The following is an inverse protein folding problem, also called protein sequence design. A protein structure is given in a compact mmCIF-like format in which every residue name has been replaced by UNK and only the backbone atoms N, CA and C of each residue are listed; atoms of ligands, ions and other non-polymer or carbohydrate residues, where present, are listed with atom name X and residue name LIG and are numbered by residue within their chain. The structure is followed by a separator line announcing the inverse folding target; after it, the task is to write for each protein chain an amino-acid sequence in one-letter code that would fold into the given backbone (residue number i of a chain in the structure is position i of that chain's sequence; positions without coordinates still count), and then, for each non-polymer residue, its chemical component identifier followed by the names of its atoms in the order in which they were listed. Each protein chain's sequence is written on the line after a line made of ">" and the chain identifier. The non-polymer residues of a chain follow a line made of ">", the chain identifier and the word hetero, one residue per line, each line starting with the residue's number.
data_IF_189124023932
#
_entry.id   IF_189124023932
#
_cell.length_a   1.000
_cell.length_b   1.000
_cell.length_c   1.000
_cell.angle_alpha   90.00
_cell.angle_beta   90.00
_cell.angle_gamma   90.00
#
_symmetry.space_group_name_H-M   'P 1'
#
loop_
_entity.id
_entity.type
_entity.pdbx_description
1 polymer ?
#
# COMPACT_ATOMS: atom_id res chain seq x y z
N UNK A 1 11.90 18.15 7.28
CA UNK A 1 12.23 18.53 5.59
C UNK A 1 12.45 17.07 4.43
N UNK A 2 11.86 17.24 3.88
CA UNK A 2 11.72 16.19 3.06
C UNK A 2 12.50 15.91 2.49
N UNK A 3 13.57 14.75 1.87
CA UNK A 3 15.25 14.83 1.03
C UNK A 3 14.43 13.69 -0.05
N UNK A 4 14.96 13.89 -0.78
CA UNK A 4 15.05 12.90 -2.32
C UNK A 4 15.49 11.73 -2.08
N UNK A 5 14.64 10.77 -2.52
CA UNK A 5 14.70 9.43 -2.21
C UNK A 5 15.13 8.63 -3.65
N UNK A 6 15.35 9.43 -4.71
CA UNK A 6 16.05 9.14 -6.16
C UNK A 6 17.09 8.49 -5.87
N UNK A 7 17.29 7.88 -6.22
CA UNK A 7 18.48 6.68 -6.51
C UNK A 7 18.68 5.60 -4.56
N UNK A 8 17.91 6.33 -3.63
CA UNK A 8 18.32 5.58 -2.41
C UNK A 8 17.38 4.58 -2.42
N UNK A 9 18.42 3.42 -1.85
CA UNK A 9 17.79 2.20 -1.51
C UNK A 9 16.49 1.96 -0.58
N UNK A 10 15.56 1.26 -0.51
CA UNK A 10 14.37 1.06 0.57
C UNK A 10 15.04 0.48 1.22
N UNK A 11 14.81 0.64 2.95
CA UNK A 11 15.08 0.31 3.67
C UNK A 11 14.74 -0.84 3.94
N UNK A 12 15.07 -1.92 5.06
CA UNK A 12 14.69 -3.08 5.36
C UNK A 12 13.05 -2.80 5.87
N UNK A 13 12.44 -3.91 5.89
CA UNK A 13 10.98 -3.37 6.43
C UNK A 13 10.11 -4.84 6.32
N UNK A 14 9.35 -4.92 7.73
CA UNK A 14 8.09 -6.27 7.51
C UNK A 14 7.45 -5.85 7.82
N UNK A 15 6.25 -6.28 6.84
CA UNK A 15 4.64 -5.33 7.20
C UNK A 15 3.65 -6.76 6.92
N UNK A 16 2.76 -6.67 7.63
CA UNK A 16 1.76 -7.69 7.74
C UNK A 16 0.79 -7.13 6.15
N UNK A 17 0.49 -7.95 5.06
CA UNK A 17 -1.05 -7.61 4.13
C UNK A 17 -2.33 -8.42 4.63
N UNK A 18 -3.03 -7.64 3.52
CA UNK A 18 -3.65 -8.51 3.15
C UNK A 18 -3.75 -8.27 1.26
N UNK A 19 -3.85 -9.74 1.14
CA UNK A 19 -3.65 -9.85 -0.44
C UNK A 19 -4.76 -11.57 -0.90
N UNK A 20 -5.59 -11.28 -1.97
CA UNK A 20 -6.33 -12.18 -2.73
C UNK A 20 -7.36 -13.18 -1.27
N UNK A 21 -7.71 -12.19 -0.08
CA UNK A 21 -8.52 -12.86 0.83
C UNK A 21 -7.67 -13.70 1.94
N UNK A 22 -6.34 -13.58 2.07
CA UNK A 22 -5.88 -14.29 3.00
C UNK A 22 -4.84 -13.14 3.24
N UNK A 23 -4.02 -13.53 4.49
CA UNK A 23 -3.35 -12.67 5.32
C UNK A 23 -1.93 -12.78 5.21
N UNK A 24 -1.31 -12.26 4.58
CA UNK A 24 1.02 -12.45 4.32
C UNK A 24 1.55 -11.73 5.16
N UNK A 25 3.22 -11.73 5.14
CA UNK A 25 3.92 -11.11 5.13
C UNK A 25 4.84 -10.96 4.25
N UNK A 26 5.09 -9.14 4.03
CA UNK A 26 5.91 -8.66 2.87
C UNK A 26 7.02 -8.10 3.68
N UNK A 27 7.99 -8.35 3.18
CA UNK A 27 9.72 -7.79 3.51
C UNK A 27 10.27 -7.00 2.24
N UNK A 28 11.35 -6.43 2.56
CA UNK A 28 12.07 -5.94 1.11
C UNK A 28 12.56 -6.65 0.69
N UNK A 29 12.91 -7.66 0.49
CA UNK A 29 13.17 -9.50 -0.05
C UNK A 29 11.93 -9.29 -1.23
N UNK A 30 11.03 -9.15 -0.67
CA UNK A 30 9.74 -9.71 -1.94
C UNK A 30 9.56 -8.58 -2.96
N UNK A 31 10.09 -7.10 -2.84
CA UNK A 31 10.01 -6.35 -3.60
C UNK A 31 11.42 -6.31 -4.97
N UNK A 32 12.20 -6.97 -4.29
CA UNK A 32 13.41 -6.79 -4.45
C UNK A 32 12.94 -7.69 -6.11
N UNK A 33 13.87 -7.19 -7.17
CA UNK A 33 14.45 -7.60 -8.67
C UNK A 33 13.66 -7.43 -9.49
N UNK A 34 11.72 -6.07 -9.49
CA UNK A 34 11.08 -6.42 -9.97
C UNK A 34 10.73 -4.99 -9.82
N UNK A 35 10.03 -4.03 -10.79
CA UNK A 35 9.51 -2.54 -10.55
C UNK A 35 8.36 -2.67 -9.84
N UNK A 36 8.35 -1.65 -8.78
CA UNK A 36 6.65 -1.61 -7.71
C UNK A 36 6.98 -0.54 -7.82
N UNK A 37 4.76 -0.47 -8.10
CA UNK A 37 4.62 0.89 -7.25
C UNK A 37 3.83 0.83 -5.53
N UNK A 38 4.42 1.85 -4.89
CA UNK A 38 3.87 2.07 -3.65
C UNK A 38 2.67 2.88 -3.72
N UNK A 39 1.63 3.26 -3.38
CA UNK A 39 0.76 3.59 -3.53
C UNK A 39 -0.03 4.08 -1.94
N UNK A 40 0.45 5.25 -1.31
CA UNK A 40 -0.08 5.61 0.00
C UNK A 40 -1.68 6.25 -0.27
N UNK A 41 -2.10 6.01 0.84
CA UNK A 41 -3.16 6.90 1.24
C UNK A 41 -3.83 6.70 2.62
N UNK A 42 -4.68 7.78 2.96
CA UNK A 42 -4.82 8.04 4.48
C UNK A 42 -5.42 7.06 5.32
N UNK A 43 -6.06 6.51 4.86
CA UNK A 43 -6.99 5.20 5.61
C UNK A 43 -7.75 4.73 4.73
N UNK A 44 -8.01 3.46 5.61
CA UNK A 44 -9.31 2.83 4.73
C UNK A 44 -10.83 3.31 5.24
N UNK A 45 -12.05 2.70 4.67
CA UNK A 45 -13.20 3.20 5.37
C UNK A 45 -13.68 4.82 5.02
N UNK A 46 -12.78 5.21 3.74
CA UNK A 46 -13.03 6.83 3.37
C UNK A 46 -13.87 6.80 2.19
N UNK A 47 -14.08 7.99 1.50
CA UNK A 47 -15.05 8.23 0.47
C UNK A 47 -14.62 7.89 -0.78
N UNK A 48 -12.81 8.50 -1.04
CA UNK A 48 -12.08 8.77 -1.73
C UNK A 48 -11.06 7.74 -2.12
N UNK A 49 -10.68 7.09 -1.30
CA UNK A 49 -9.53 6.22 -1.53
C UNK A 49 -10.49 4.91 -2.19
N UNK A 50 -11.40 4.25 -1.94
CA UNK A 50 -11.93 3.62 -2.99
C UNK A 50 -11.53 3.51 -4.41
N UNK A 51 -12.16 4.97 -5.01
CA UNK A 51 -12.29 5.45 -5.83
C UNK A 51 -10.71 5.04 -7.10
N UNK A 52 -9.63 5.38 -5.83
CA UNK A 52 -8.45 5.25 -6.23
C UNK A 52 -8.02 4.31 -6.74
N UNK A 53 -8.25 3.31 -5.43
CA UNK A 53 -7.55 1.95 -5.26
C UNK A 53 -7.75 0.91 -6.37
N UNK A 54 -9.66 1.15 -6.64
CA UNK A 54 -10.50 0.83 -7.60
C UNK A 54 -9.46 0.71 -9.21
N UNK A 55 -9.24 1.88 -9.78
CA UNK A 55 -8.36 2.67 -10.35
C UNK A 55 -7.28 1.83 -10.95
N UNK A 56 -6.48 1.76 -9.82
CA UNK A 56 -5.33 0.86 -9.98
C UNK A 56 -5.18 -0.54 -10.23
N UNK A 57 -6.41 -0.84 -9.45
CA UNK A 57 -6.87 -2.16 -10.17
C UNK A 57 -7.27 -2.46 -11.57
N UNK A 58 -8.31 -1.45 -11.90
CA UNK A 58 -8.59 -1.97 -13.59
C UNK A 58 -7.31 -1.74 -14.48
N UNK A 59 -5.84 -1.25 -14.05
CA UNK A 59 -4.78 -1.23 -14.12
C UNK A 59 -3.97 -1.99 -13.80
N UNK A 60 -4.05 -3.04 -13.17
CA UNK A 60 -3.45 -3.77 -13.00
C UNK A 60 -2.56 -4.94 -13.44
N UNK A 61 -3.40 -6.19 -14.29
CA UNK A 61 -3.10 -6.56 -15.17
C UNK A 61 -1.94 -5.70 -16.11
N UNK A 62 -2.37 -4.37 -16.75
CA UNK A 62 -1.17 -3.84 -17.44
C UNK A 62 0.24 -3.14 -17.09
N UNK A 63 0.52 -3.43 -15.17
CA UNK A 63 1.21 -3.17 -14.76
C UNK A 63 1.82 -4.48 -14.92
N UNK A 64 1.56 -5.23 -14.99
CA UNK A 64 2.14 -6.78 -14.42
C UNK A 64 2.42 -7.11 -15.47
N UNK A 65 1.84 -6.69 -16.78
CA UNK A 65 2.48 -6.65 -18.61
C UNK A 65 4.19 -6.25 -18.51
N UNK A 66 4.28 -5.19 -17.49
CA UNK A 66 5.61 -4.19 -17.51
C UNK A 66 6.13 -4.55 -16.84
N UNK A 67 5.92 -5.84 -15.95
CA UNK A 67 7.20 -6.38 -14.62
C UNK A 67 6.98 -5.38 -13.17
N UNK A 68 5.73 -4.99 -13.64
CA UNK A 68 5.82 -4.13 -12.05
C UNK A 68 4.24 -4.15 -11.32
N UNK A 69 4.57 -4.65 -9.82
CA UNK A 69 3.96 -4.86 -8.68
C UNK A 69 3.54 -3.65 -8.38
N UNK A 70 2.20 -3.76 -8.07
CA UNK A 70 1.40 -2.78 -7.57
C UNK A 70 1.48 -3.56 -5.42
N UNK A 71 1.65 -2.09 -4.95
CA UNK A 71 1.06 -2.13 -3.56
C UNK A 71 0.69 -1.24 -3.07
N UNK A 72 -0.47 -0.86 -2.28
CA UNK A 72 -1.49 0.13 -1.41
C UNK A 72 -0.93 -0.09 0.01
N UNK A 73 -0.57 1.18 0.55
CA UNK A 73 -0.43 1.27 1.45
C UNK A 73 -1.52 2.54 2.70
N UNK A 74 -1.34 2.14 3.92
CA UNK A 74 -2.18 2.70 4.82
C UNK A 74 -1.57 2.79 6.26
N UNK A 75 -1.86 3.27 7.19
CA UNK A 75 -1.43 2.90 8.07
C UNK A 75 -2.61 2.17 9.03
N UNK A 76 -3.41 2.15 8.72
CA UNK A 76 -3.75 1.02 8.95
C UNK A 76 -3.39 -0.85 9.20
N UNK A 77 -4.21 -1.41 10.34
CA UNK A 77 -3.80 -2.75 10.39
C UNK A 77 -4.78 -3.81 9.19
N UNK A 78 -3.90 -4.64 8.98
CA UNK A 78 -4.41 -5.66 8.15
C UNK A 78 -5.52 -6.52 8.55
N UNK A 79 -5.73 -6.54 9.66
CA UNK A 79 -7.51 -7.01 9.88
C UNK A 79 -8.15 -5.59 9.60
N UNK A 80 -8.20 -4.25 9.47
CA UNK A 80 -8.86 -3.54 8.80
C UNK A 80 -8.94 -3.21 7.11
N UNK A 81 -7.98 -3.80 6.70
CA UNK A 81 -8.06 -3.74 5.23
C UNK A 81 -8.84 -5.13 4.92
N UNK A 82 -8.76 -6.04 5.82
CA UNK A 82 -9.76 -7.69 5.39
C UNK A 82 -11.31 -6.84 5.85
N UNK A 83 -11.59 -6.08 6.72
CA UNK A 83 -12.96 -5.49 6.90
C UNK A 83 -13.35 -5.04 5.99
N UNK A 84 -12.75 -3.85 5.60
CA UNK A 84 -12.81 -2.66 4.49
C UNK A 84 -13.07 -3.72 3.20
N UNK A 85 -12.32 -4.79 3.06
CA UNK A 85 -12.68 -5.48 1.86
C UNK A 85 -13.47 -5.96 1.16
N UNK A 86 -14.56 -6.72 3.08
CA UNK A 86 -15.61 -7.92 3.15
C UNK A 86 -16.80 -6.75 3.20
N UNK A 87 -16.40 -5.36 3.49
CA UNK A 87 -17.51 -4.45 3.23
C UNK A 87 -17.95 -3.70 2.06
N UNK A 88 -16.80 -3.42 1.07
CA UNK A 88 -16.90 -2.94 0.18
C UNK A 88 -16.57 -3.68 -1.28
N UNK A 89 -17.45 -3.80 -2.37
CA UNK A 89 -17.44 -4.49 -3.70
C UNK A 89 -16.44 -4.16 -4.60
N UNK A 90 -15.95 -2.76 -4.16
CA UNK A 90 -15.26 -2.05 -5.05
C UNK A 90 -13.48 -2.89 -4.14
N UNK A 91 -13.23 -2.58 -2.99
CA UNK A 91 -11.99 -2.95 -2.65
C UNK A 91 -11.64 -4.67 -2.48
N UNK A 92 -12.90 -5.10 -2.15
CA UNK A 92 -12.80 -6.72 -2.79
C UNK A 92 -12.37 -7.66 -3.93
N UNK A 93 -12.43 -6.59 -4.94
CA UNK A 93 -12.36 -6.98 -6.25
C UNK A 93 -10.35 -6.59 -6.30
N UNK A 94 -9.89 -6.00 -5.91
CA UNK A 94 -8.41 -5.87 -5.65
C UNK A 94 -7.74 -7.12 -5.18
N UNK A 95 -6.62 -7.40 -6.14
CA UNK A 95 -5.84 -8.56 -6.48
C UNK A 95 -4.50 -8.20 -5.96
N UNK A 96 -3.67 -6.84 -5.56
CA UNK A 96 -3.08 -6.38 -5.32
C UNK A 96 -2.67 -6.21 -3.99
N UNK A 97 -1.52 -7.05 -3.40
CA UNK A 97 -1.01 -6.63 -2.02
C UNK A 97 -1.69 -5.46 -1.42
N UNK A 98 -2.38 -5.11 -0.12
CA UNK A 98 -2.60 -3.86 0.35
C UNK A 98 -1.75 -4.33 2.20
N UNK A 99 -1.12 -3.53 2.12
CA UNK A 99 0.12 -3.34 3.05
C UNK A 99 -0.23 -2.75 4.03
N UNK A 100 -0.11 -3.08 5.16
CA UNK A 100 -0.42 -2.67 6.38
C UNK A 100 0.74 -1.77 7.54
N UNK A 101 0.54 -0.37 7.59
CA UNK A 101 1.83 0.03 8.55
C UNK A 101 1.47 0.94 9.48
N UNK A 102 0.79 0.58 10.40
CA UNK A 102 0.58 0.83 11.42
C UNK A 102 1.40 1.54 12.05
N UNK A 103 2.84 1.13 12.51
CA UNK A 103 3.80 2.17 12.92
C UNK A 103 4.18 3.23 12.41
N UNK A 104 4.09 2.99 10.99
CA UNK A 104 4.14 4.50 9.95
C UNK A 104 5.14 4.22 9.45
N UNK A 105 6.42 3.17 9.75
CA UNK A 105 7.21 3.03 9.35
C UNK A 105 7.53 3.25 7.55
N UNK A 106 7.01 2.48 6.60
CA UNK A 106 7.35 2.80 5.34
C UNK A 106 7.25 4.04 4.89
N UNK A 107 5.46 4.69 5.72
CA UNK A 107 5.03 6.51 5.39
C UNK A 107 6.41 7.35 5.61
N UNK A 108 6.74 7.02 6.77
CA UNK A 108 8.11 7.57 7.11
C UNK A 108 9.37 7.72 6.19
N UNK A 109 9.84 6.51 6.29
CA UNK A 109 10.49 6.41 5.25
C UNK A 109 10.59 6.90 3.48
N UNK A 110 9.36 6.65 3.06
CA UNK A 110 9.20 7.27 1.98
C UNK A 110 8.72 9.34 1.86
N UNK A 111 8.64 9.52 3.28
CA UNK A 111 8.34 10.75 3.40
C UNK A 111 6.63 11.31 3.47
N UNK A 112 5.65 10.39 3.80
CA UNK A 112 4.63 10.92 3.72
C UNK A 112 3.58 10.63 4.64
N UNK A 113 4.25 10.33 5.97
CA UNK A 113 3.75 10.65 7.05
C UNK A 113 3.05 11.43 7.86
N UNK A 114 2.14 11.41 8.48
CA UNK A 114 1.23 12.42 9.19
C UNK A 114 1.65 12.01 10.88
N UNK A 115 2.19 12.40 11.17
CA UNK A 115 2.55 11.50 12.60
C UNK A 115 1.19 12.37 13.65
N UNK A 116 1.45 13.61 13.57
CA UNK A 116 0.11 13.80 14.64
C UNK A 116 -1.48 13.44 14.18
N UNK A 117 -1.85 12.57 13.12
CA UNK A 117 -2.99 11.98 12.76
C UNK A 117 -3.00 10.69 12.56
N UNK A 118 -2.00 9.87 12.45
CA UNK A 118 -1.48 8.70 12.24
C UNK A 118 -2.12 7.98 11.19
N UNK A 119 -1.53 8.47 9.98
CA UNK A 119 -1.98 9.09 8.30
C UNK A 119 -1.37 8.90 7.29
N UNK A 120 -1.17 8.54 6.32
CA UNK A 120 -0.22 8.82 5.55
C UNK A 120 -0.73 10.14 4.32
N UNK A 121 0.14 10.64 4.08
CA UNK A 121 -0.70 11.34 2.63
C UNK A 121 -0.69 10.85 1.31
N UNK A 122 -1.46 11.23 0.54
CA UNK A 122 -1.65 10.30 -0.83
C UNK A 122 0.15 10.82 -1.60
N UNK A 123 0.17 9.70 -2.18
CA UNK A 123 1.73 9.54 -2.61
C UNK A 123 2.01 8.66 -3.31
N UNK A 124 2.64 8.18 -4.65
CA UNK A 124 2.69 7.55 -5.27
C UNK A 124 4.81 7.49 -5.56
#
# INVERSE_FOLDING_TARGET
>A
MMRSLINEEVKAFKVQAYHNGAFEEITREDILGHWSVFFFYPADFTFVCPTELGDLQDFYEAFQECGCEIYSVSMDTHFVHKAWADASDTIKKIEYPMLADPTGELAKFFGVRLKEKGQALRGT
#
